data_IF_886751156413
#
_entry.id   IF_886751156413
#
_cell.length_a   1.000
_cell.length_b   1.000
_cell.length_c   1.000
_cell.angle_alpha   90.00
_cell.angle_beta   90.00
_cell.angle_gamma   90.00
#
_symmetry.space_group_name_H-M   'P 1'
#
loop_
_entity.id
_entity.type
_entity.pdbx_description
1 polymer ?
#
# COMPACT_ATOMS: atom_id res chain seq x y z
N UNK A 1 -13.15 22.14 -0.92
CA UNK A 1 -12.03 21.79 -1.60
C UNK A 1 -11.00 20.92 -0.89
N UNK A 2 -11.08 20.06 -0.60
CA UNK A 2 -10.10 19.26 0.00
C UNK A 2 -8.44 19.91 -0.37
N UNK A 3 -7.59 19.93 0.99
CA UNK A 3 -6.59 20.19 1.02
C UNK A 3 -5.45 19.54 -0.39
N UNK A 4 -5.00 19.91 -1.52
CA UNK A 4 -4.00 18.89 -2.61
C UNK A 4 -2.57 18.57 -1.87
N UNK A 5 -2.59 17.03 -1.92
CA UNK A 5 -1.08 17.02 -1.75
C UNK A 5 -0.32 17.76 -2.46
N UNK A 6 0.98 18.45 -1.92
CA UNK A 6 2.21 19.33 -2.52
C UNK A 6 2.83 18.61 -3.03
N UNK A 7 3.61 19.40 -4.11
CA UNK A 7 3.99 18.97 -5.10
C UNK A 7 5.33 18.02 -5.03
N UNK A 8 6.31 18.49 -3.42
CA UNK A 8 7.23 17.56 -3.39
C UNK A 8 7.18 16.21 -2.68
N UNK A 9 5.66 16.07 -2.21
CA UNK A 9 4.97 14.73 -1.34
C UNK A 9 3.87 13.88 -2.72
N UNK A 10 4.18 14.34 -3.80
CA UNK A 10 3.57 13.93 -4.86
C UNK A 10 4.64 12.70 -5.71
N UNK A 11 3.76 11.62 -5.67
CA UNK A 11 4.66 10.73 -5.81
C UNK A 11 5.14 10.76 -7.17
N UNK A 12 3.91 11.48 -8.37
CA UNK A 12 4.14 11.91 -10.07
C UNK A 12 5.50 12.65 -10.39
N UNK A 13 6.07 13.32 -8.92
CA UNK A 13 7.25 14.63 -9.00
C UNK A 13 8.47 13.07 -8.96
N UNK A 14 8.34 12.24 -8.25
CA UNK A 14 9.50 11.17 -7.60
C UNK A 14 9.38 10.24 -8.76
N UNK A 15 8.32 9.99 -9.23
CA UNK A 15 8.27 8.67 -11.06
C UNK A 15 9.36 10.03 -11.49
N UNK A 16 9.06 11.28 -11.97
CA UNK A 16 9.66 11.83 -13.29
C UNK A 16 10.78 12.64 -13.04
N UNK A 17 11.38 12.40 -11.29
CA UNK A 17 13.16 12.86 -10.96
C UNK A 17 13.32 10.83 -10.73
N UNK A 18 13.33 10.15 -10.69
CA UNK A 18 13.68 8.01 -10.92
C UNK A 18 13.97 8.03 -12.44
N UNK A 19 13.01 9.00 -13.32
CA UNK A 19 13.69 9.03 -14.69
C UNK A 19 14.57 9.51 -15.53
N UNK A 20 14.73 10.65 -14.70
CA UNK A 20 15.15 11.90 -15.11
C UNK A 20 16.73 12.21 -14.71
N UNK A 21 16.33 11.79 -13.37
CA UNK A 21 18.01 12.40 -12.59
C UNK A 21 18.21 13.64 -12.16
N UNK A 22 16.62 14.39 -12.13
CA UNK A 22 16.46 15.57 -11.71
C UNK A 22 14.51 15.95 -11.65
N UNK A 23 14.34 17.14 -10.61
CA UNK A 23 13.12 17.50 -10.27
C UNK A 23 12.61 17.93 -11.47
N UNK A 24 10.94 18.07 -11.56
CA UNK A 24 10.48 18.37 -13.11
C UNK A 24 10.89 20.10 -12.90
N UNK A 25 10.62 20.47 -14.24
CA UNK A 25 11.40 22.05 -14.67
C UNK A 25 10.56 23.09 -13.28
N UNK A 26 9.10 22.83 -13.31
CA UNK A 26 8.83 23.61 -12.05
C UNK A 26 9.37 24.01 -10.63
N UNK A 27 10.07 22.86 -10.58
CA UNK A 27 10.37 22.71 -9.11
C UNK A 27 11.93 22.68 -8.84
N UNK A 28 13.01 22.38 -10.29
CA UNK A 28 14.01 22.47 -10.57
C UNK A 28 14.70 24.16 -9.69
N UNK A 29 14.21 25.00 -10.28
CA UNK A 29 15.00 25.68 -9.92
C UNK A 29 14.62 26.66 -8.76
N UNK A 30 13.79 26.06 -7.85
CA UNK A 30 13.62 26.48 -6.42
C UNK A 30 14.37 25.81 -5.36
N UNK A 31 14.89 24.65 -5.80
CA UNK A 31 16.47 23.94 -5.17
C UNK A 31 17.24 23.89 -5.50
N UNK A 32 19.12 24.64 -4.89
CA UNK A 32 19.75 24.95 -5.69
C UNK A 32 20.81 23.62 -5.03
N UNK A 33 20.39 23.11 -4.38
CA UNK A 33 21.05 22.00 -3.27
C UNK A 33 19.95 21.09 -2.70
N UNK A 34 20.75 19.47 -2.54
CA UNK A 34 20.22 18.58 -2.36
C UNK A 34 19.46 19.28 -0.21
N UNK A 35 20.34 19.96 -0.04
CA UNK A 35 19.62 20.40 1.28
C UNK A 35 18.89 20.89 1.56
N UNK A 36 19.00 22.18 0.59
CA UNK A 36 17.37 23.04 0.32
C UNK A 36 16.31 22.08 0.30
N UNK A 37 16.23 21.29 -0.64
CA UNK A 37 15.47 20.26 -1.24
C UNK A 37 14.61 19.69 0.09
N UNK A 38 15.67 18.90 0.19
CA UNK A 38 15.23 17.56 2.10
C UNK A 38 14.99 18.68 3.25
N UNK A 39 15.54 19.80 3.40
CA UNK A 39 14.84 20.77 4.30
C UNK A 39 13.20 21.26 3.60
N UNK A 40 13.00 21.21 2.50
CA UNK A 40 11.77 21.53 2.01
C UNK A 40 10.74 20.95 2.12
N UNK A 41 11.34 19.16 1.95
CA UNK A 41 10.41 18.18 2.00
C UNK A 41 9.83 18.23 3.50
N UNK A 42 10.91 18.33 4.61
CA UNK A 42 10.77 18.12 5.99
C UNK A 42 9.80 19.32 6.44
N UNK A 43 9.90 20.47 6.19
CA UNK A 43 8.93 22.01 6.11
C UNK A 43 7.70 21.57 6.04
N UNK A 44 7.35 21.40 4.85
CA UNK A 44 6.08 20.99 4.28
C UNK A 44 5.37 20.29 4.57
N UNK A 45 6.23 18.61 5.15
CA UNK A 45 5.37 17.70 5.79
C UNK A 45 5.21 17.90 7.53
N UNK A 46 6.23 18.92 7.95
CA UNK A 46 5.74 19.02 9.22
C UNK A 46 4.85 20.38 9.50
N UNK A 47 4.61 20.54 8.21
CA UNK A 47 3.33 22.15 8.59
C UNK A 47 2.04 21.16 8.28
N UNK A 48 1.80 20.31 7.39
CA UNK A 48 0.53 19.01 7.07
C UNK A 48 0.63 18.19 8.09
N UNK A 49 1.47 17.38 9.14
CA UNK A 49 1.44 17.17 9.70
C UNK A 49 0.65 17.21 11.33
N UNK A 50 1.25 18.40 11.61
CA UNK A 50 1.02 19.48 12.52
C UNK A 50 -0.50 20.27 12.35
N UNK A 51 -1.34 20.07 11.02
CA UNK A 51 -2.44 20.78 10.45
C UNK A 51 -3.77 20.10 11.08
N UNK A 52 -4.58 20.80 11.68
CA UNK A 52 -5.77 20.13 13.00
C UNK A 52 -6.53 19.03 11.55
N UNK A 53 -6.16 19.25 10.49
CA UNK A 53 -7.20 18.04 9.68
C UNK A 53 -5.87 17.26 8.48
N UNK A 54 -5.19 16.83 9.01
CA UNK A 54 -4.10 15.97 8.06
C UNK A 54 -4.88 15.36 6.85
N UNK A 55 -4.03 15.83 5.89
CA UNK A 55 -4.24 15.15 4.26
C UNK A 55 -3.93 13.91 4.17
N UNK A 56 -4.33 12.77 3.69
CA UNK A 56 -4.86 11.60 3.60
C UNK A 56 -3.06 10.78 3.20
N UNK A 57 -1.92 11.90 2.73
CA UNK A 57 -1.09 11.72 2.37
C UNK A 57 -0.42 11.47 3.63
N UNK A 58 -0.57 12.11 4.70
CA UNK A 58 -0.11 12.17 6.09
C UNK A 58 0.09 10.57 6.63
N UNK A 59 -1.42 9.93 6.60
CA UNK A 59 -1.87 8.57 6.86
C UNK A 59 -1.07 7.44 5.94
N UNK A 60 -0.97 7.61 4.92
CA UNK A 60 -0.11 6.96 3.66
C UNK A 60 1.35 6.78 4.27
N UNK A 61 1.92 7.83 4.67
CA UNK A 61 3.10 7.92 4.93
C UNK A 61 3.18 7.58 6.27
N UNK A 62 3.13 7.75 7.42
CA UNK A 62 2.94 7.21 8.47
C UNK A 62 2.91 6.03 8.73
N UNK A 63 1.87 5.28 7.99
CA UNK A 63 1.94 3.83 7.71
C UNK A 63 2.59 3.52 7.26
N UNK A 64 3.66 4.04 6.34
CA UNK A 64 4.60 3.62 5.38
C UNK A 64 5.61 3.38 6.40
N UNK A 65 5.83 4.27 7.22
CA UNK A 65 7.11 4.14 8.29
C UNK A 65 6.75 3.20 8.85
N UNK A 66 5.75 3.16 9.16
CA UNK A 66 5.17 2.13 10.85
C UNK A 66 5.81 0.75 10.19
N UNK A 67 5.37 0.38 8.64
CA UNK A 67 5.54 -1.15 8.43
C UNK A 67 7.32 -1.29 8.09
N UNK A 68 8.04 -0.20 7.50
CA UNK A 68 9.44 -0.43 7.73
C UNK A 68 9.62 -0.33 8.89
N UNK A 69 9.34 0.25 10.05
CA UNK A 69 9.73 -0.12 11.34
C UNK A 69 9.57 -1.56 11.72
N UNK A 70 8.35 -2.07 11.36
CA UNK A 70 8.14 -3.33 12.40
C UNK A 70 8.17 -4.30 11.34
N UNK A 71 8.48 -4.43 9.84
CA UNK A 71 8.73 -5.99 9.06
C UNK A 71 9.73 -5.71 8.37
N UNK A 72 10.47 -4.42 8.24
CA UNK A 72 11.90 -4.17 7.76
C UNK A 72 11.28 -4.91 6.25
N UNK A 73 12.01 -5.63 5.77
CA UNK A 73 11.97 -5.97 4.13
C UNK A 73 10.91 -6.99 3.86
N UNK A 74 10.52 -7.50 5.24
CA UNK A 74 9.38 -8.65 5.04
C UNK A 74 7.92 -8.57 4.85
N UNK A 75 7.78 -7.46 4.15
CA UNK A 75 6.72 -6.89 3.74
C UNK A 75 6.49 -6.33 2.08
N UNK A 76 5.45 -6.41 1.49
CA UNK A 76 4.80 -5.92 0.42
C UNK A 76 3.96 -4.69 0.46
N UNK A 77 3.74 -3.81 0.06
CA UNK A 77 2.58 -2.33 0.29
C UNK A 77 2.39 -2.17 -1.06
N UNK A 78 0.86 -1.55 -1.50
CA UNK A 78 1.06 -1.40 -2.97
C UNK A 78 -0.21 -0.24 -1.80
N UNK A 79 -0.48 1.13 -2.80
CA UNK A 79 -1.26 1.77 -2.94
C UNK A 79 -2.19 2.26 -4.17
N UNK A 80 -3.32 2.22 -3.53
CA UNK A 80 -4.70 2.81 -4.05
C UNK A 80 -4.81 1.77 -5.12
N UNK A 81 -5.21 1.08 -5.31
CA UNK A 81 -5.45 -0.13 -5.91
C UNK A 81 -6.79 -0.34 -5.85
N UNK A 82 -7.16 -1.00 -7.12
CA UNK A 82 -9.04 -1.52 -7.36
C UNK A 82 -9.58 -2.93 -7.18
N UNK A 83 -10.61 -3.20 -6.05
CA UNK A 83 -11.11 -4.16 -5.44
C UNK A 83 -12.73 -3.90 -5.75
N UNK A 84 -13.40 -4.96 -6.87
CA UNK A 84 -14.58 -4.55 -6.92
C UNK A 84 -15.05 -3.03 -7.58
N UNK A 85 -16.04 -2.54 -7.14
CA UNK A 85 -16.00 -1.16 -8.41
C UNK A 85 -15.70 -0.11 -6.74
N UNK A 86 -14.85 -0.72 -5.67
CA UNK A 86 -13.75 0.06 -4.64
C UNK A 86 -12.38 0.39 -4.99
N UNK A 87 -11.84 1.05 -4.74
CA UNK A 87 -10.44 1.32 -4.58
C UNK A 87 -9.81 1.62 -3.18
N UNK A 88 -8.92 0.89 -2.50
CA UNK A 88 -7.91 0.20 -1.79
C UNK A 88 -7.05 1.60 -1.57
N UNK A 89 -7.08 2.13 -0.47
CA UNK A 89 -6.01 3.18 0.06
C UNK A 89 -4.67 2.31 -0.45
N UNK A 90 -4.63 1.50 0.90
CA UNK A 90 -3.20 0.39 0.97
C UNK A 90 -3.96 -1.29 1.19
N UNK A 91 -3.01 -1.79 0.10
CA UNK A 91 -2.71 -3.06 0.43
C UNK A 91 -1.45 -3.47 1.27
N UNK A 92 -1.40 -3.83 2.08
CA UNK A 92 -0.10 -4.87 2.35
C UNK A 92 -0.56 -6.35 2.55
N UNK A 93 1.35 -6.91 2.52
CA UNK A 93 0.66 -8.46 2.61
C UNK A 93 2.35 -8.67 3.59
N UNK A 94 2.34 -9.36 4.58
CA UNK A 94 3.09 -10.00 5.66
C UNK A 94 2.77 -11.15 6.30
N UNK A 95 4.07 -11.90 6.82
CA UNK A 95 4.03 -13.12 7.11
C UNK A 95 2.71 -13.80 8.27
N UNK A 96 2.61 -12.88 9.03
CA UNK A 96 1.74 -13.04 9.77
C UNK A 96 0.28 -13.08 9.23
N UNK A 97 -0.19 -11.75 8.31
CA UNK A 97 -1.47 -11.57 8.21
C UNK A 97 -1.90 -11.66 6.79
N UNK A 98 -0.84 -12.31 6.21
CA UNK A 98 -1.17 -12.18 4.18
C UNK A 98 -1.54 -10.98 3.86
N UNK A 99 -2.57 -11.25 3.37
CA UNK A 99 -3.35 -9.75 2.78
C UNK A 99 -4.43 -9.14 3.54
N UNK A 100 -3.69 -7.84 3.58
CA UNK A 100 -4.58 -6.73 4.36
C UNK A 100 -5.03 -5.51 3.63
N UNK A 101 -5.99 -4.89 3.74
CA UNK A 101 -6.66 -4.43 3.09
C UNK A 101 -6.75 -3.04 4.30
N UNK A 102 -6.27 -1.68 3.78
CA UNK A 102 -6.36 -0.73 5.18
C UNK A 102 -6.70 0.77 4.03
N UNK A 103 -8.06 0.69 4.49
CA UNK A 103 -8.86 1.75 4.39
C UNK A 103 -9.11 3.48 5.22
N UNK A 104 -8.56 4.44 4.62
CA UNK A 104 -7.73 5.37 5.62
C UNK A 104 -8.76 6.81 5.76
N UNK A 105 -9.70 6.57 6.89
CA UNK A 105 -10.87 7.38 7.13
C UNK A 105 -10.14 8.80 8.02
N UNK A 106 -10.07 10.05 6.79
CA UNK A 106 -9.78 11.45 7.80
C UNK A 106 -10.63 12.03 8.35
N UNK A 107 -10.44 13.02 8.84
CA UNK A 107 -11.16 13.91 9.63
C UNK A 107 -12.41 14.89 8.71
N UNK A 108 -11.98 14.65 7.03
CA UNK A 108 -13.45 15.34 6.25
C UNK A 108 -13.82 14.23 5.93
N UNK A 109 -13.75 13.09 6.05
CA UNK A 109 -14.55 11.92 5.31
C UNK A 109 -15.86 11.53 6.00
N UNK A 110 -16.56 10.56 5.48
CA UNK A 110 -17.93 10.54 6.39
C UNK A 110 -18.31 8.96 6.41
N UNK A 111 -18.79 8.21 7.41
CA UNK A 111 -18.95 6.46 7.28
C UNK A 111 -19.74 6.03 5.95
N UNK A 112 -20.47 7.03 5.17
CA UNK A 112 -21.47 6.76 4.22
C UNK A 112 -21.31 5.39 3.31
N UNK A 113 -20.17 5.37 3.28
CA UNK A 113 -19.19 3.97 1.69
C UNK A 113 -18.56 3.20 2.45
N UNK A 114 -18.04 3.03 3.58
CA UNK A 114 -17.28 2.36 4.32
C UNK A 114 -18.32 1.12 4.27
N UNK A 115 -19.33 0.57 4.49
CA UNK A 115 -19.91 -0.58 4.28
C UNK A 115 -20.20 -1.44 2.71
N UNK A 116 -19.79 -0.38 1.65
CA UNK A 116 -19.42 -0.74 0.34
C UNK A 116 -18.19 -1.26 0.17
N UNK A 117 -17.35 -0.37 0.49
CA UNK A 117 -16.04 -0.54 0.17
C UNK A 117 -15.30 -1.86 1.29
N UNK A 118 -15.60 -1.86 2.65
CA UNK A 118 -14.92 -3.11 3.26
C UNK A 118 -15.58 -4.08 2.63
N UNK A 119 -16.93 -4.66 1.90
CA UNK A 119 -18.12 -5.18 1.26
C UNK A 119 -16.77 -5.80 -0.28
N UNK A 120 -16.75 -4.83 -1.03
CA UNK A 120 -15.67 -5.14 -1.97
C UNK A 120 -14.23 -5.58 -1.28
N UNK A 121 -13.94 -4.90 -0.38
CA UNK A 121 -12.35 -5.53 0.43
C UNK A 121 -12.07 -6.59 0.84
N UNK A 122 -13.58 -7.45 1.68
CA UNK A 122 -13.97 -8.80 1.71
C UNK A 122 -13.70 -9.64 0.57
N UNK A 123 -14.01 -9.20 -0.65
CA UNK A 123 -13.87 -10.56 -1.71
C UNK A 123 -12.50 -10.84 -2.19
N UNK A 124 -11.68 -9.91 -1.48
CA UNK A 124 -10.34 -10.04 -1.55
C UNK A 124 -9.31 -10.84 -0.38
N UNK A 125 -9.56 -10.36 0.58
CA UNK A 125 -9.46 -10.86 2.12
C UNK A 125 -10.04 -10.84 3.05
N UNK A 126 -10.32 -11.11 4.08
CA UNK A 126 -10.34 -11.13 5.56
C UNK A 126 -10.17 -10.39 6.34
N UNK A 127 -8.77 -9.58 6.21
CA UNK A 127 -8.39 -8.89 6.52
C UNK A 127 -8.62 -6.96 6.18
N UNK A 128 -9.61 -6.67 6.79
CA UNK A 128 -9.82 -5.21 6.30
C UNK A 128 -9.51 -4.09 7.57
N UNK A 129 -8.58 -3.08 7.56
CA UNK A 129 -8.47 -2.05 8.81
C UNK A 129 -9.11 -1.11 8.23
N UNK A 130 -9.57 -0.39 9.64
CA UNK A 130 -9.62 1.37 9.37
C UNK A 130 -8.26 2.26 9.80
N UNK A 131 -7.81 2.89 9.49
CA UNK A 131 -6.93 3.68 9.74
C UNK A 131 -7.46 4.72 10.43
N UNK A 132 -7.43 5.69 10.98
CA UNK A 132 -8.42 6.45 11.72
C UNK A 132 -7.58 7.68 12.63
N UNK A 133 -7.73 8.68 12.59
CA UNK A 133 -7.06 10.04 13.30
C UNK A 133 -7.93 9.24 14.90
N UNK A 134 -6.98 9.87 15.99
CA UNK A 134 -7.16 9.23 17.59
C UNK A 134 -8.49 10.25 17.51
N UNK A 135 -8.73 11.49 17.09
CA UNK A 135 -9.67 12.28 17.33
C UNK A 135 -11.11 11.90 17.46
N UNK A 136 -11.10 11.06 16.09
CA UNK A 136 -12.17 10.46 15.20
C UNK A 136 -12.28 9.38 15.73
N UNK A 137 -11.96 8.25 16.53
CA UNK A 137 -11.73 6.91 16.95
C UNK A 137 -13.64 6.32 17.22
N UNK A 138 -14.01 7.75 18.12
CA UNK A 138 -15.75 7.32 18.40
C UNK A 138 -16.46 7.50 17.31
N UNK A 139 -15.91 8.55 16.57
CA UNK A 139 -17.13 8.71 15.67
C UNK A 139 -17.00 7.14 14.56
N UNK A 140 -15.77 6.69 14.37
CA UNK A 140 -15.88 5.29 13.73
C UNK A 140 -16.15 3.99 14.33
N UNK A 141 -16.20 4.42 15.99
CA UNK A 141 -15.87 3.08 16.51
C UNK A 141 -17.04 2.05 16.65
N UNK A 142 -18.85 2.73 15.84
CA UNK A 142 -19.66 1.71 15.61
C UNK A 142 -20.01 1.47 14.61
N UNK A 143 -18.50 2.07 13.50
CA UNK A 143 -19.06 1.57 11.90
C UNK A 143 -18.04 0.43 11.86
N UNK A 144 -16.75 0.57 12.60
CA UNK A 144 -16.11 -0.49 12.61
C UNK A 144 -16.73 -1.93 13.59
N UNK A 145 -17.12 -1.61 14.32
CA UNK A 145 -17.92 -2.85 14.89
C UNK A 145 -18.94 -3.67 14.16
N UNK A 146 -20.15 -2.89 13.50
CA UNK A 146 -20.88 -3.03 12.95
C UNK A 146 -19.99 -3.95 11.53
N UNK A 147 -19.25 -3.10 11.03
CA UNK A 147 -18.67 -3.90 10.01
C UNK A 147 -17.02 -5.27 9.99
N UNK A 148 -17.24 -4.77 11.60
CA UNK A 148 -15.91 -6.23 12.06
C UNK A 148 -14.90 -5.74 11.37
N UNK A 149 -14.40 -4.71 11.01
CA UNK A 149 -13.16 -3.93 10.63
C UNK A 149 -12.37 -3.39 11.91
N UNK A 150 -11.38 -3.99 12.23
CA UNK A 150 -10.34 -3.20 13.72
C UNK A 150 -10.11 -1.25 12.79
N UNK A 151 -10.23 -1.02 13.85
CA UNK A 151 -9.35 0.75 13.91
C UNK A 151 -8.26 0.98 14.19
N UNK A 152 -7.31 0.78 13.25
CA UNK A 152 -6.02 1.33 13.60
C UNK A 152 -5.87 3.00 14.05
N UNK A 153 -5.45 3.50 15.07
CA UNK A 153 -5.30 4.57 15.18
C UNK A 153 -4.35 5.59 15.23
N UNK A 154 -4.10 6.42 14.62
CA UNK A 154 -3.22 7.67 14.24
C UNK A 154 -2.89 8.75 14.75
N UNK A 155 -1.66 9.35 15.83
CA UNK A 155 -1.35 10.57 16.68
C UNK A 155 -0.40 10.77 16.03
N UNK A 156 -0.22 12.38 15.95
CA UNK A 156 0.96 12.80 15.65
C UNK A 156 2.38 12.14 16.75
N UNK A 157 1.67 12.26 18.30
CA UNK A 157 2.43 11.89 18.91
C UNK A 157 2.90 10.32 19.01
N UNK A 158 2.26 9.77 18.90
CA UNK A 158 2.42 8.24 18.96
C UNK A 158 2.69 7.34 17.69
N UNK A 159 2.27 8.07 16.28
CA UNK A 159 2.25 6.90 15.41
C UNK A 159 1.29 6.38 15.10
N UNK A 160 1.43 5.27 14.77
CA UNK A 160 0.34 4.50 14.05
C UNK A 160 0.10 3.08 15.44
N UNK A 161 -1.32 3.28 16.35
CA UNK A 161 -1.38 2.09 17.19
C UNK A 161 -2.41 1.14 16.99
N UNK A 162 -1.61 -0.21 16.94
CA UNK A 162 -2.59 -1.12 16.91
C UNK A 162 -3.61 -1.53 17.53
N UNK A 163 -4.92 -1.72 17.18
CA UNK A 163 -6.00 -1.93 18.62
C UNK A 163 -5.33 -3.06 19.23
N UNK A 164 -5.88 -2.47 20.83
CA UNK A 164 -5.73 -3.58 21.61
C UNK A 164 -6.47 -5.13 21.93
N UNK A 165 -7.72 -4.85 20.63
CA UNK A 165 -8.00 -6.34 20.23
C UNK A 165 -7.80 -6.58 18.86
N UNK A 166 -7.65 -7.50 18.84
CA UNK A 166 -7.29 -8.32 17.33
C UNK A 166 -9.06 -8.70 17.26
N UNK A 167 -9.72 -8.49 16.14
CA UNK A 167 -10.72 -9.08 15.62
C UNK A 167 -10.60 -10.57 15.53
N UNK A 168 -11.68 -11.27 16.21
CA UNK A 168 -11.93 -12.99 15.85
C UNK A 168 -11.32 -13.20 14.30
N UNK A 169 -10.71 -14.14 14.24
CA UNK A 169 -10.33 -14.35 12.67
C UNK A 169 -11.28 -14.55 11.81
N UNK A 170 -11.90 -13.09 10.84
CA UNK A 170 -13.03 -13.10 9.86
C UNK A 170 -12.83 -14.12 9.24
N UNK A 171 -13.91 -15.04 9.15
CA UNK A 171 -13.93 -16.35 8.18
C UNK A 171 -13.71 -15.93 6.46
N UNK A 172 -13.24 -16.82 5.77
CA UNK A 172 -13.20 -16.62 4.30
C UNK A 172 -14.27 -16.38 3.88
N UNK A 173 -15.95 -16.30 4.38
CA UNK A 173 -16.98 -17.09 3.24
C UNK A 173 -17.25 -15.70 2.73
N UNK A 174 -16.40 -14.58 2.96
CA UNK A 174 -16.63 -13.41 1.88
C UNK A 174 -15.47 -13.56 0.69
N UNK A 175 -14.85 -14.26 0.78
CA UNK A 175 -13.55 -13.91 -0.19
C UNK A 175 -14.00 -14.76 -1.39
N UNK A 176 -14.21 -14.25 -2.78
CA UNK A 176 -14.10 -14.46 -4.02
C UNK A 176 -13.03 -15.37 -4.90
N UNK A 177 -12.99 -16.23 -4.88
CA UNK A 177 -11.64 -16.38 -6.00
C UNK A 177 -11.29 -15.60 -7.17
N UNK A 178 -12.48 -15.17 -8.00
CA UNK A 178 -11.82 -14.48 -8.92
C UNK A 178 -11.34 -13.39 -8.61
N UNK A 179 -11.44 -12.82 -7.70
CA UNK A 179 -10.73 -11.25 -6.77
C UNK A 179 -9.82 -11.42 -6.67
N UNK A 180 -9.73 -13.06 -6.14
CA UNK A 180 -8.26 -13.36 -5.00
C UNK A 180 -7.30 -13.58 -6.52
N UNK A 181 -7.43 -14.48 -7.49
CA UNK A 181 -6.45 -14.24 -8.59
C UNK A 181 -6.64 -12.93 -9.47
N UNK A 182 -7.40 -12.10 -10.03
CA UNK A 182 -6.92 -10.84 -10.57
C UNK A 182 -6.43 -9.77 -9.66
N UNK A 183 -6.26 -10.09 -8.05
CA UNK A 183 -4.95 -9.35 -7.64
C UNK A 183 -3.76 -10.02 -8.33
N UNK A 184 -3.80 -11.25 -8.30
CA UNK A 184 -2.51 -11.92 -9.44
C UNK A 184 -1.70 -11.66 -10.26
N UNK A 185 -0.63 -11.21 -10.60
CA UNK A 185 -0.29 -11.03 -12.16
C UNK A 185 0.12 -12.42 -12.39
N UNK A 186 0.09 -12.23 -13.92
CA UNK A 186 0.57 -12.95 -14.81
C UNK A 186 1.43 -14.35 -14.45
N UNK A 187 3.20 -14.13 -13.68
CA UNK A 187 3.91 -14.87 -13.24
C UNK A 187 3.74 -15.11 -11.59
N UNK A 188 2.56 -14.40 -10.96
CA UNK A 188 2.74 -14.61 -9.78
C UNK A 188 1.47 -15.27 -9.71
N UNK A 189 -0.07 -15.75 -10.90
CA UNK A 189 -0.47 -16.53 -11.08
C UNK A 189 0.19 -18.25 -11.13
N UNK A 190 1.13 -17.89 -12.26
CA UNK A 190 1.81 -18.87 -12.38
C UNK A 190 3.05 -19.99 -11.55
N UNK A 191 3.49 -19.03 -11.15
CA UNK A 191 3.82 -19.27 -8.95
C UNK A 191 3.00 -20.32 -8.23
N UNK A 192 1.94 -19.38 -8.12
CA UNK A 192 0.42 -19.96 -7.22
C UNK A 192 0.05 -21.62 -8.02
N UNK A 193 0.20 -21.61 -9.25
CA UNK A 193 -0.06 -22.94 -9.60
C UNK A 193 0.81 -24.22 -9.31
N UNK A 194 2.54 -23.46 -9.29
CA UNK A 194 3.40 -24.60 -8.95
C UNK A 194 3.20 -24.92 -7.65
N UNK A 195 2.84 -23.83 -6.60
CA UNK A 195 2.81 -24.21 -5.53
C UNK A 195 2.08 -25.07 -5.28
N UNK A 196 0.79 -24.79 -5.51
CA UNK A 196 -0.30 -25.72 -5.61
C UNK A 196 -0.02 -27.39 -6.34
N UNK A 197 0.79 -27.51 -6.93
CA UNK A 197 1.14 -28.90 -7.20
C UNK A 197 0.43 -28.89 -9.07
N UNK A 198 0.04 -27.79 -9.49
CA UNK A 198 -0.78 -27.79 -10.71
C UNK A 198 0.31 -27.40 -12.20
N UNK A 199 0.38 -27.40 -12.89
CA UNK A 199 1.32 -27.30 -14.16
C UNK A 199 0.75 -25.86 -14.92
N UNK A 200 1.46 -24.79 -14.92
CA UNK A 200 0.93 -23.96 -15.53
C UNK A 200 0.67 -23.81 -16.92
N UNK A 201 -0.12 -22.92 -17.67
CA UNK A 201 0.15 -23.07 -19.38
C UNK A 201 1.01 -22.35 -20.01
N UNK A 202 1.11 -23.56 -20.77
CA UNK A 202 2.94 -23.19 -21.34
C UNK A 202 3.21 -22.05 -22.21
N UNK A 203 4.22 -21.43 -22.41
CA UNK A 203 4.75 -20.13 -23.05
C UNK A 203 4.27 -20.21 -24.48
N UNK A 204 4.51 -21.00 -25.46
CA UNK A 204 3.83 -21.10 -26.75
C UNK A 204 2.29 -20.77 -27.12
N UNK A 205 1.77 -20.08 -25.58
CA UNK A 205 0.48 -19.34 -25.77
C UNK A 205 0.34 -18.27 -25.43
N UNK A 206 -0.37 -17.14 -26.31
CA UNK A 206 0.02 -15.81 -26.28
C UNK A 206 -1.13 -15.02 -24.52
N UNK A 207 -0.30 -14.24 -23.98
CA UNK A 207 0.05 -13.56 -22.56
C UNK A 207 -1.63 -13.96 -22.64
N UNK A 208 -2.88 -13.47 -23.44
CA UNK A 208 -3.83 -13.39 -22.70
C UNK A 208 -4.75 -14.74 -22.59
N UNK A 209 -4.52 -16.06 -23.26
CA UNK A 209 -4.95 -16.94 -23.86
C UNK A 209 -4.39 -17.70 -22.32
N UNK A 210 -2.68 -17.58 -22.05
CA UNK A 210 -1.99 -18.24 -20.97
C UNK A 210 -2.75 -17.77 -19.43
N UNK A 211 -3.07 -16.34 -19.38
CA UNK A 211 -3.37 -15.83 -17.95
C UNK A 211 -5.14 -16.32 -17.95
N UNK A 212 -5.95 -16.22 -19.29
CA UNK A 212 -6.90 -17.29 -18.79
C UNK A 212 -7.09 -18.66 -18.40
N UNK A 213 -6.54 -19.43 -18.90
CA UNK A 213 -6.16 -20.75 -18.56
C UNK A 213 -5.62 -21.06 -17.22
N UNK A 214 -4.73 -20.59 -17.07
CA UNK A 214 -3.80 -20.33 -15.48
C UNK A 214 -5.25 -19.93 -14.31
N UNK A 215 -5.93 -18.57 -14.93
CA UNK A 215 -6.74 -18.33 -13.81
C UNK A 215 -8.22 -19.25 -14.03
N UNK A 216 -8.64 -20.12 -15.00
CA UNK A 216 -9.29 -21.37 -15.12
C UNK A 216 -8.98 -22.51 -14.21
N UNK A 217 -8.04 -22.69 -14.06
CA UNK A 217 -6.76 -23.32 -13.35
C UNK A 217 -6.98 -23.66 -11.86
N UNK A 218 -6.65 -22.30 -11.58
CA UNK A 218 -6.64 -21.39 -10.35
C UNK A 218 -8.30 -21.59 -9.32
N UNK A 219 -9.11 -21.50 -10.32
CA UNK A 219 -10.77 -21.45 -9.68
C UNK A 219 -11.23 -22.73 -9.48
N UNK A 220 -10.65 -23.90 -9.72
CA UNK A 220 -10.78 -25.66 -9.10
C UNK A 220 -10.31 -25.55 -7.68
N UNK A 221 -9.60 -24.63 -6.91
CA UNK A 221 -9.27 -24.24 -5.63
C UNK A 221 -10.11 -23.36 -4.54
N UNK A 222 -10.47 -23.94 -3.31
CA UNK A 222 -10.81 -23.15 -2.72
C UNK A 222 -10.49 -21.84 -2.20
N UNK A 223 -11.44 -20.71 -2.38
CA UNK A 223 -11.18 -19.96 -2.09
C UNK A 223 -9.63 -19.17 -0.63
N UNK A 224 -10.06 -20.25 0.23
CA UNK A 224 -8.52 -19.97 1.51
C UNK A 224 -7.61 -20.46 0.55
N UNK A 225 -7.75 -21.28 0.45
CA UNK A 225 -6.17 -21.95 -0.32
C UNK A 225 -6.06 -20.90 -1.08
N UNK A 226 -6.29 -20.51 -2.25
CA UNK A 226 -6.33 -19.39 -2.99
C UNK A 226 -5.70 -18.23 -2.15
N UNK A 227 -6.39 -17.87 -1.15
CA UNK A 227 -5.82 -16.52 -0.44
C UNK A 227 -4.51 -16.84 0.37
N UNK A 228 -4.38 -17.88 1.28
CA UNK A 228 -2.77 -18.23 1.30
C UNK A 228 -2.09 -18.44 0.19
N UNK A 229 -2.19 -19.20 -0.66
CA UNK A 229 -1.09 -19.40 -2.03
C UNK A 229 -1.20 -17.51 -2.42
N UNK A 230 -1.81 -16.80 -2.67
CA UNK A 230 -1.96 -15.61 -2.80
C UNK A 230 -1.17 -14.74 -2.37
N UNK A 231 -1.25 -15.08 -0.81
CA UNK A 231 -0.68 -14.21 0.24
C UNK A 231 0.85 -14.43 0.26
N UNK A 232 1.33 -15.50 -0.10
CA UNK A 232 2.53 -16.03 0.00
C UNK A 232 3.39 -15.81 -1.80
N UNK A 233 2.71 -15.53 -2.25
CA UNK A 233 3.32 -15.28 -3.77
C UNK A 233 3.78 -14.30 -3.66
N UNK A 234 2.22 -13.14 -3.48
CA UNK A 234 2.51 -11.58 -3.42
C UNK A 234 3.68 -11.40 -2.78
N UNK A 235 3.91 -11.95 -1.18
CA UNK A 235 5.22 -11.57 -0.37
C UNK A 235 6.14 -11.69 -0.95
N UNK A 236 6.30 -12.85 -1.38
CA UNK A 236 7.82 -13.25 -1.79
C UNK A 236 8.09 -12.66 -2.79
N UNK A 237 7.50 -12.36 -4.43
CA UNK A 237 7.51 -11.60 -5.54
C UNK A 237 7.61 -10.26 -5.63
N UNK A 238 6.61 -9.40 -4.25
CA UNK A 238 6.39 -7.94 -4.28
C UNK A 238 7.28 -7.53 -3.25
N UNK A 239 7.87 -8.01 -2.08
CA UNK A 239 9.07 -8.03 -1.22
C UNK A 239 9.95 -6.58 -1.79
N UNK A 240 10.23 -5.51 -0.74
CA UNK A 240 10.87 -4.47 -1.05
C UNK A 240 12.63 -4.81 -1.29
N UNK A 241 13.06 -4.68 -2.67
CA UNK A 241 14.54 -4.81 -3.32
C UNK A 241 15.36 -4.30 -1.72
N UNK A 242 16.69 -4.73 -1.55
CA UNK A 242 17.60 -4.13 -0.92
C UNK A 242 17.56 -3.12 -1.26
N UNK A 243 17.87 -2.65 -2.51
CA UNK A 243 18.55 -1.66 -3.18
C UNK A 243 17.19 -0.07 -2.77
N UNK A 244 16.09 -0.59 -2.82
CA UNK A 244 14.84 -0.05 -2.40
C UNK A 244 15.14 0.87 -1.25
N UNK A 245 14.81 -0.69 -0.32
CA UNK A 245 15.41 -0.06 1.25
C UNK A 245 16.40 0.69 1.49
N UNK A 246 17.52 0.31 0.91
CA UNK A 246 18.46 1.36 1.32
C UNK A 246 18.66 2.74 0.57
N UNK A 247 17.68 3.10 -0.07
CA UNK A 247 17.42 4.60 -0.52
C UNK A 247 16.48 4.92 0.52
N UNK A 248 15.45 4.17 0.96
CA UNK A 248 14.25 4.56 1.84
C UNK A 248 14.64 5.05 3.07
N UNK A 249 16.35 4.39 3.79
CA UNK A 249 17.25 4.63 5.33
C UNK A 249 17.91 6.07 5.33
N UNK A 250 17.87 6.29 3.50
CA UNK A 250 19.06 7.82 3.61
C UNK A 250 18.16 8.51 3.23
N UNK A 251 16.81 8.67 1.96
CA UNK A 251 15.89 9.65 2.13
C UNK A 251 15.04 10.06 2.79
N UNK A 252 14.75 11.48 3.05
CA UNK A 252 13.47 12.32 3.90
C UNK A 252 12.63 10.91 4.22
N UNK A 253 12.26 10.68 5.48
CA UNK A 253 11.54 10.07 5.82
C UNK A 253 10.00 10.93 5.52
N UNK A 254 9.61 11.93 5.11
CA UNK A 254 8.35 12.39 4.61
C UNK A 254 7.87 11.59 3.29
N UNK A 255 9.10 10.72 2.43
CA UNK A 255 8.73 10.65 1.14
C UNK A 255 8.84 9.04 1.33
N UNK A 256 8.73 8.11 2.50
CA UNK A 256 8.57 6.88 2.24
C UNK A 256 7.27 6.16 1.54
N UNK A 257 6.09 6.56 1.70
CA UNK A 257 5.28 6.28 1.06
C UNK A 257 5.01 6.49 -0.56
N UNK A 258 6.04 7.90 -1.19
CA UNK A 258 6.11 8.51 -2.49
C UNK A 258 7.06 7.43 -2.98
N UNK A 259 8.18 6.65 -2.47
CA UNK A 259 9.15 6.23 -3.04
C UNK A 259 8.56 4.63 -3.24
N UNK A 260 8.01 4.00 -2.31
CA UNK A 260 7.43 3.28 -2.59
C UNK A 260 6.10 2.81 -3.60
N UNK A 261 5.67 3.79 -3.39
CA UNK A 261 4.29 4.10 -4.44
C UNK A 261 4.96 3.85 -5.87
N UNK A 262 6.44 4.45 -5.48
CA UNK A 262 7.10 4.87 -7.65
C UNK A 262 7.81 3.60 -7.40
N UNK A 263 8.46 2.62 -6.63
CA UNK A 263 9.01 1.67 -7.04
C UNK A 263 9.94 1.69 -7.70
N UNK A 264 11.43 2.22 -7.32
CA UNK A 264 12.32 2.82 -8.48
C UNK A 264 13.21 1.75 -9.00
N UNK A 265 13.49 1.22 -9.76
CA UNK A 265 14.68 0.15 -9.94
C UNK A 265 16.01 0.55 -9.84
N UNK A 266 17.26 -0.07 -9.40
CA UNK A 266 18.18 0.06 -9.02
C UNK A 266 19.22 1.33 -9.66
N UNK A 267 19.05 1.45 -10.76
CA UNK A 267 19.54 2.74 -11.79
C UNK A 267 18.68 4.16 -11.59
N UNK A 268 17.53 3.95 -10.89
CA UNK A 268 16.63 4.98 -10.58
C UNK A 268 16.96 5.42 -9.04
N UNK A 269 16.95 4.52 -8.32
CA UNK A 269 17.42 4.86 -6.71
C UNK A 269 18.72 5.48 -6.42
N UNK A 270 19.63 5.23 -7.42
CA UNK A 270 21.01 5.65 -7.46
C UNK A 270 20.72 7.52 -8.04
N UNK A 271 20.21 7.27 -9.19
CA UNK A 271 19.27 8.64 -9.28
C UNK A 271 18.77 10.11 -8.11
N UNK A 272 17.85 8.88 -7.77
CA UNK A 272 17.32 9.78 -6.37
C UNK A 272 17.88 9.83 -5.17
N UNK A 273 18.85 9.24 -5.04
CA UNK A 273 19.84 9.27 -3.54
C UNK A 273 21.19 10.47 -4.30
N UNK A 274 21.02 10.48 -5.98
CA UNK A 274 21.88 11.43 -6.08
C UNK A 274 21.29 13.55 -6.12
N UNK A 275 20.03 12.78 -5.63
CA UNK A 275 19.58 14.27 -5.72
C UNK A 275 19.12 14.46 -4.11
N UNK A 276 18.98 13.60 -3.04
CA UNK A 276 18.40 13.36 -1.86
C UNK A 276 19.63 13.56 -0.80
N UNK A 277 20.67 12.51 -1.54
CA UNK A 277 21.62 12.99 -0.45
C UNK A 277 23.20 13.58 -1.14
N UNK A 278 23.38 13.72 -0.03
CA UNK A 278 25.29 14.03 -0.81
C UNK A 278 26.22 12.93 -0.04
#
# INVERSE_FOLDING_TARGET
MGKSTPPLLRSSTWRCAAKTGALPPKLAPLYKSPEELVRAINEEYGRLLHDSKPIEYIYKNEYAKHMLSTYWDSFSIQFEYPIGDSWSDIITVTEDTGINVVEIETERDTPARLGTQVSDYRCLTPHVSLLVSNNDTEKYAGTCEELGAPALTFSVLEGIQTPVRTPEPVSHTHTDPNTIINYLRDKEQQQALKLLGATPAGPETSNIIRWRRNKELLLEYPAHVLWETASSVALDSRHIPDYLYDLLMVAPAPLSACLLQVAPNRPQCDRLAGLLVK
#
